data_IF_372853017045
#
_entry.id   IF_372853017045
#
_cell.length_a   1.000
_cell.length_b   1.000
_cell.length_c   1.000
_cell.angle_alpha   90.00
_cell.angle_beta   90.00
_cell.angle_gamma   90.00
#
_symmetry.space_group_name_H-M   'P 1'
#
loop_
_entity.id
_entity.type
_entity.pdbx_description
1 polymer ?
#
# COMPACT_ATOMS: atom_id res chain seq x y z
N UNK A 1 4.74 -23.49 -7.18
CA UNK A 1 4.01 -23.76 -8.35
C UNK A 1 2.56 -22.76 -7.76
N UNK A 2 2.64 -21.17 -8.60
CA UNK A 2 1.29 -20.67 -7.91
C UNK A 2 0.35 -20.96 -9.46
N UNK A 3 -1.38 -20.53 -9.07
CA UNK A 3 -1.72 -20.83 -10.10
C UNK A 3 -2.61 -19.16 -10.11
N UNK A 4 -3.14 -17.92 -10.63
CA UNK A 4 -3.61 -17.49 -10.36
C UNK A 4 -4.98 -16.84 -11.10
N UNK A 5 -6.07 -16.31 -11.20
CA UNK A 5 -7.19 -15.88 -12.14
C UNK A 5 -6.85 -14.54 -12.50
N UNK A 6 -7.17 -14.27 -13.45
CA UNK A 6 -7.07 -12.34 -13.41
C UNK A 6 -8.58 -12.30 -14.19
N UNK A 7 -9.00 -10.99 -13.04
CA UNK A 7 -10.46 -10.66 -13.06
C UNK A 7 -10.57 -9.00 -13.55
N UNK A 8 -11.43 -9.03 -14.41
CA UNK A 8 -12.07 -7.53 -14.28
C UNK A 8 -11.97 -6.69 -13.42
N UNK A 9 -11.02 -5.93 -12.29
CA UNK A 9 -11.88 -5.04 -11.08
C UNK A 9 -12.82 -4.34 -10.78
N UNK A 10 -13.54 -3.90 -11.66
CA UNK A 10 -15.18 -3.18 -12.05
C UNK A 10 -16.14 -4.22 -11.41
N UNK A 11 -15.82 -5.87 -12.02
CA UNK A 11 -16.91 -7.05 -11.83
C UNK A 11 -16.67 -7.20 -10.39
N UNK A 12 -15.63 -6.86 -9.97
CA UNK A 12 -16.09 -7.74 -8.24
C UNK A 12 -15.89 -5.67 -7.29
N UNK A 13 -16.00 -4.90 -8.08
CA UNK A 13 -16.35 -3.35 -7.35
C UNK A 13 -14.83 -2.74 -6.93
N UNK A 14 -13.94 -3.53 -7.41
CA UNK A 14 -12.90 -2.85 -6.75
C UNK A 14 -12.34 -1.76 -7.81
N UNK A 15 -13.27 -0.86 -8.56
CA UNK A 15 -12.55 -0.44 -9.71
C UNK A 15 -11.45 0.90 -9.95
N UNK A 16 -11.24 1.19 -8.86
CA UNK A 16 -10.06 2.38 -8.33
C UNK A 16 -8.76 1.65 -7.84
N UNK A 17 -7.98 2.39 -8.85
CA UNK A 17 -6.27 1.81 -8.22
C UNK A 17 -5.75 3.17 -8.11
N UNK A 18 -4.87 3.07 -7.12
CA UNK A 18 -4.20 4.01 -6.01
C UNK A 18 -2.66 3.99 -6.21
N UNK A 19 -1.62 4.34 -6.52
CA UNK A 19 -0.79 4.70 -5.96
C UNK A 19 -0.04 5.39 -5.13
N UNK A 20 0.68 4.75 -4.01
CA UNK A 20 0.94 5.49 -2.64
C UNK A 20 2.55 5.53 -2.58
N UNK A 21 3.49 6.53 -2.97
CA UNK A 21 4.93 6.53 -2.26
C UNK A 21 4.53 6.56 -0.68
N UNK A 22 5.75 5.63 0.26
CA UNK A 22 5.24 6.03 1.36
C UNK A 22 7.37 6.15 1.78
N UNK A 23 7.09 7.07 2.75
CA UNK A 23 8.50 7.29 3.50
C UNK A 23 8.62 6.94 4.92
N UNK A 24 9.45 6.39 5.31
CA UNK A 24 9.63 5.89 6.77
C UNK A 24 10.40 7.37 7.73
N UNK A 25 10.20 6.95 8.78
CA UNK A 25 10.72 8.10 9.65
C UNK A 25 12.42 7.48 9.91
N UNK A 26 12.75 6.25 9.75
CA UNK A 26 13.87 5.82 10.24
C UNK A 26 14.24 4.62 8.86
N UNK A 27 14.84 4.44 8.53
CA UNK A 27 16.11 3.97 7.09
C UNK A 27 16.76 2.61 7.77
N UNK A 28 16.44 1.57 9.34
CA UNK A 28 17.10 0.71 9.36
C UNK A 28 15.80 -1.12 9.22
N UNK A 29 17.09 -1.98 9.24
CA UNK A 29 16.56 -2.87 8.91
C UNK A 29 15.19 -3.48 9.53
N UNK A 30 14.90 -2.64 10.79
CA UNK A 30 13.92 -3.05 11.85
C UNK A 30 12.82 -2.38 11.65
N UNK A 31 12.58 -1.16 11.00
CA UNK A 31 11.61 -0.05 10.14
C UNK A 31 11.72 -0.98 9.05
N UNK A 32 11.96 -1.55 8.26
CA UNK A 32 11.32 -2.02 7.18
C UNK A 32 10.90 -3.27 7.14
N UNK A 33 11.69 -4.24 8.22
CA UNK A 33 10.62 -5.19 8.45
C UNK A 33 9.50 -5.03 8.87
N UNK A 34 9.51 -3.86 10.32
CA UNK A 34 8.07 -4.05 10.84
C UNK A 34 6.81 -3.19 9.42
N UNK A 35 7.52 -2.52 8.85
CA UNK A 35 6.68 -2.06 8.25
C UNK A 35 5.94 -3.08 7.07
N UNK A 36 6.94 -4.06 5.93
CA UNK A 36 6.49 -4.51 5.26
C UNK A 36 5.78 -6.03 6.35
N UNK A 37 5.91 -5.91 7.37
CA UNK A 37 4.70 -7.20 8.19
C UNK A 37 3.81 -6.77 7.99
N UNK A 38 3.52 -5.41 8.49
CA UNK A 38 2.45 -4.59 8.31
C UNK A 38 1.85 -4.64 7.27
N UNK A 39 2.32 -3.88 6.02
CA UNK A 39 1.26 -3.64 4.95
C UNK A 39 1.18 -5.35 4.17
N UNK A 40 2.20 -6.07 4.65
CA UNK A 40 1.11 -7.13 3.83
C UNK A 40 -0.02 -7.89 4.52
N UNK A 41 -0.26 -7.34 5.50
CA UNK A 41 -1.92 -7.50 6.28
C UNK A 41 -3.16 -6.91 5.82
N UNK A 42 -2.36 -6.00 5.25
CA UNK A 42 -3.35 -5.54 3.95
C UNK A 42 -4.08 -5.52 3.00
N UNK A 43 -5.19 -6.33 2.81
CA UNK A 43 -5.98 -6.91 1.51
C UNK A 43 -5.83 -6.15 0.47
N UNK A 44 -6.05 -4.60 0.50
CA UNK A 44 -5.94 -4.03 -0.21
C UNK A 44 -4.95 -3.32 -0.95
N UNK A 45 -3.78 -3.73 -0.55
CA UNK A 45 -2.35 -3.53 -1.37
C UNK A 45 -2.26 -5.22 -2.15
N UNK A 46 -2.00 -4.50 -3.47
CA UNK A 46 -1.58 -5.47 -4.59
C UNK A 46 0.22 -5.72 -4.19
N UNK A 47 0.70 -4.91 -4.48
CA UNK A 47 1.98 -4.85 -4.55
C UNK A 47 2.73 -4.01 -3.57
N UNK A 48 3.42 -4.29 -3.20
CA UNK A 48 4.20 -3.66 -1.92
C UNK A 48 5.88 -3.55 -2.33
N UNK A 49 6.40 -2.53 -3.16
CA UNK A 49 7.72 -2.33 -3.97
C UNK A 49 8.42 -1.37 -2.68
N UNK A 50 9.82 -2.43 -3.03
CA UNK A 50 11.15 -1.45 -2.02
C UNK A 50 11.77 -0.27 -3.27
N UNK A 51 11.41 0.80 -3.50
CA UNK A 51 12.11 1.38 -4.38
C UNK A 51 13.44 2.41 -3.72
N UNK A 52 14.58 2.58 -4.87
CA UNK A 52 15.26 3.90 -4.64
C UNK A 52 14.77 4.62 -5.14
N UNK A 53 14.69 6.14 -4.60
CA UNK A 53 14.29 7.18 -4.33
C UNK A 53 13.96 8.42 -3.55
N UNK A 54 12.97 8.88 -3.74
CA UNK A 54 12.56 9.92 -2.79
C UNK A 54 11.36 9.06 -1.85
N UNK A 55 11.48 7.86 -1.85
CA UNK A 55 10.18 7.19 -1.35
C UNK A 55 10.87 6.11 -0.69
N UNK A 56 10.77 5.06 -0.07
CA UNK A 56 11.30 4.12 0.83
C UNK A 56 10.50 2.23 -0.15
N UNK A 57 9.27 3.36 0.13
CA UNK A 57 8.33 2.15 -0.52
C UNK A 57 7.10 2.83 -1.77
N UNK A 58 6.81 2.26 -2.62
CA UNK A 58 5.95 2.18 -3.81
C UNK A 58 4.57 1.40 -3.55
N UNK A 59 3.45 1.35 -2.91
CA UNK A 59 2.44 0.48 -2.73
C UNK A 59 0.99 1.13 -3.79
N UNK A 60 0.85 -0.27 -4.61
CA UNK A 60 -0.01 -0.57 -5.48
C UNK A 60 -1.13 -0.80 -4.75
N UNK A 61 -2.86 0.05 -4.79
CA UNK A 61 -3.29 -0.26 -4.07
C UNK A 61 -4.67 -0.56 -4.70
N UNK A 62 -5.77 -1.13 -4.60
CA UNK A 62 -7.05 -1.36 -4.97
C UNK A 62 -8.36 -1.14 -4.01
N UNK A 63 -9.17 -0.47 -4.58
CA UNK A 63 -10.22 0.09 -3.48
C UNK A 63 -11.50 -0.01 -4.12
N UNK A 64 -12.67 0.04 -3.69
CA UNK A 64 -13.71 0.58 -4.93
C UNK A 64 -13.66 1.82 -5.13
N UNK A 65 -13.81 3.11 -4.30
CA UNK A 65 -13.39 4.18 -4.68
C UNK A 65 -12.41 5.29 -4.37
N UNK A 66 -12.67 6.90 -4.49
CA UNK A 66 -12.01 7.41 -3.53
C UNK A 66 -12.40 7.79 -2.10
N UNK A 67 -13.46 7.41 -2.35
CA UNK A 67 -13.56 7.59 -0.74
C UNK A 67 -13.63 6.20 0.55
N UNK A 68 -13.69 4.99 -0.44
CA UNK A 68 -12.90 4.00 -0.21
C UNK A 68 -11.58 4.26 0.43
N UNK A 69 -10.97 4.63 -0.70
CA UNK A 69 -9.23 4.71 0.00
C UNK A 69 -8.88 5.73 0.49
N UNK A 70 -9.98 7.07 1.00
CA UNK A 70 -9.52 7.96 2.01
C UNK A 70 -9.60 7.32 3.39
N UNK A 71 -10.73 6.45 3.54
CA UNK A 71 -11.06 5.65 4.69
C UNK A 71 -9.65 4.74 4.89
N UNK A 72 -9.46 4.02 4.21
CA UNK A 72 -8.14 3.22 4.04
C UNK A 72 -7.21 3.78 4.46
N UNK A 73 -6.73 5.01 3.85
CA UNK A 73 -5.63 5.85 3.82
C UNK A 73 -5.54 6.97 5.97
N UNK A 74 -6.75 7.11 6.42
CA UNK A 74 -6.71 7.96 7.78
C UNK A 74 -7.27 6.90 8.73
N UNK A 75 -7.30 5.21 8.24
CA UNK A 75 -7.61 4.42 9.52
C UNK A 75 -6.40 3.46 9.09
N UNK A 76 -5.36 3.29 8.29
CA UNK A 76 -4.57 1.70 7.84
C UNK A 76 -3.62 2.56 7.51
N UNK A 77 -3.35 3.18 6.65
CA UNK A 77 -2.16 3.68 5.88
C UNK A 77 -1.15 4.13 7.13
N UNK A 78 -1.84 5.63 7.33
CA UNK A 78 -0.91 6.62 8.81
C UNK A 78 -0.85 5.63 9.86
N UNK A 79 -1.61 4.69 10.32
CA UNK A 79 -1.05 4.01 11.27
C UNK A 79 -0.10 2.62 10.89
N UNK A 80 0.55 2.44 9.99
CA UNK A 80 1.54 1.62 9.37
C UNK A 80 2.99 2.21 10.15
N UNK A 81 3.46 1.03 10.56
CA UNK A 81 5.08 1.61 11.79
C UNK A 81 5.58 2.06 11.13
N UNK A 82 6.00 2.98 11.52
CA UNK A 82 7.68 4.22 11.15
C UNK A 82 7.03 4.89 9.77
N UNK A 83 5.95 4.83 9.67
CA UNK A 83 5.14 6.33 7.93
C UNK A 83 5.72 7.47 8.66
N UNK A 84 6.25 7.93 8.40
CA UNK A 84 6.61 9.51 8.23
C UNK A 84 5.62 10.27 7.47
N UNK A 85 5.92 9.89 6.02
CA UNK A 85 4.77 10.39 4.73
C UNK A 85 4.36 9.79 3.53
N UNK A 86 3.36 9.66 3.07
CA UNK A 86 2.61 9.55 2.37
C UNK A 86 2.31 10.18 1.18
N UNK A 87 2.65 9.96 0.05
CA UNK A 87 2.08 10.72 -1.23
C UNK A 87 1.30 9.63 -2.26
N UNK A 88 0.18 9.95 -2.54
CA UNK A 88 -1.05 9.26 -3.59
C UNK A 88 -0.82 10.08 -4.81
N UNK A 89 -0.70 9.13 -6.20
CA UNK A 89 -0.47 10.14 -6.82
C UNK A 89 -1.68 9.30 -8.24
#
# INVERSE_FOLDING_TARGET
>A
IGVRAEIAPAAVGLGALVMVGVVLDRSTPESFAAFEEAALKLKEVLDCNLVAGDFDYLLKIRVRDMADFNKLHGQKLIALPGVRQTRTF
#
